data_IF_270502306000
#
_entry.id   IF_270502306000
#
_cell.length_a   1.000
_cell.length_b   1.000
_cell.length_c   1.000
_cell.angle_alpha   90.00
_cell.angle_beta   90.00
_cell.angle_gamma   90.00
#
_symmetry.space_group_name_H-M   'P 1'
#
loop_
_entity.id
_entity.type
_entity.pdbx_description
1 polymer ?
#
# COMPACT_ATOMS: atom_id res chain seq x y z
N UNK A 1 6.17 42.84 34.66
CA UNK A 1 4.82 41.89 34.68
C UNK A 1 3.96 41.67 33.31
N UNK A 2 4.57 41.68 32.47
CA UNK A 2 4.61 41.23 31.31
C UNK A 2 4.42 40.03 30.45
N UNK A 3 5.98 39.61 30.63
CA UNK A 3 7.07 38.30 30.67
C UNK A 3 6.54 37.18 31.31
N UNK A 4 6.73 37.35 32.43
CA UNK A 4 6.04 36.29 33.63
C UNK A 4 4.61 35.62 33.42
N UNK A 5 3.50 36.40 32.95
CA UNK A 5 2.26 35.64 31.97
C UNK A 5 2.29 34.90 30.91
N UNK A 6 3.16 35.59 30.26
CA UNK A 6 3.18 34.54 28.93
C UNK A 6 4.30 33.58 28.81
N UNK A 7 4.96 33.58 29.87
CA UNK A 7 5.49 31.73 30.26
C UNK A 7 5.10 31.08 31.09
N UNK A 8 3.90 31.50 31.67
CA UNK A 8 2.97 30.62 32.29
C UNK A 8 1.90 29.98 31.63
N UNK A 9 1.32 31.29 30.64
CA UNK A 9 0.82 30.87 29.46
C UNK A 9 1.21 29.54 28.32
N UNK A 10 2.59 29.67 27.91
CA UNK A 10 3.10 29.09 27.67
C UNK A 10 3.34 27.25 28.21
N UNK A 11 3.76 27.81 29.19
CA UNK A 11 3.75 26.47 30.19
C UNK A 11 2.57 25.50 30.48
N UNK A 12 1.57 26.60 30.59
CA UNK A 12 0.31 25.32 30.80
C UNK A 12 -0.32 25.20 29.36
N UNK A 13 -0.07 25.65 28.26
CA UNK A 13 -0.62 24.91 27.05
C UNK A 13 0.86 23.77 27.05
N UNK A 14 1.78 24.01 27.09
CA UNK A 14 2.41 22.64 26.55
C UNK A 14 2.39 21.75 27.47
N UNK A 15 2.11 22.19 28.70
CA UNK A 15 1.67 20.38 29.71
C UNK A 15 0.19 19.97 29.79
N UNK A 16 -0.51 20.92 29.36
CA UNK A 16 -1.67 20.46 28.91
C UNK A 16 -1.81 19.73 27.18
N UNK A 17 -1.20 20.12 26.68
CA UNK A 17 -1.11 19.04 25.44
C UNK A 17 -0.51 17.81 25.63
N UNK A 18 0.85 18.13 26.52
CA UNK A 18 1.29 16.73 26.60
C UNK A 18 0.73 15.92 27.79
N UNK A 19 -0.03 16.23 28.45
CA UNK A 19 -1.35 15.21 29.27
C UNK A 19 -2.49 14.81 28.42
N UNK A 20 -2.86 15.63 27.64
CA UNK A 20 -3.41 15.05 26.51
C UNK A 20 -3.01 14.23 25.81
N UNK A 21 -1.98 13.93 25.36
CA UNK A 21 -1.54 13.47 24.54
C UNK A 21 -1.37 11.92 25.37
N UNK A 22 -0.82 11.92 26.46
CA UNK A 22 -0.77 10.36 27.15
C UNK A 22 -1.89 9.82 28.09
N UNK A 23 -2.73 10.74 27.76
CA UNK A 23 -4.28 9.90 28.33
C UNK A 23 -5.35 9.59 26.69
N UNK A 24 -4.37 10.33 25.95
CA UNK A 24 -4.99 9.44 24.44
C UNK A 24 -4.31 8.99 23.87
N UNK A 25 -3.14 8.39 24.37
CA UNK A 25 -2.05 6.92 23.95
C UNK A 25 -2.39 6.18 25.23
N UNK A 26 -2.86 5.90 26.27
CA UNK A 26 -3.46 5.01 26.92
C UNK A 26 -5.03 4.62 26.82
N UNK A 27 -5.69 5.32 26.76
CA UNK A 27 -6.93 5.27 25.55
C UNK A 27 -6.87 4.15 24.43
N UNK A 28 -5.84 4.85 23.29
CA UNK A 28 -5.37 4.14 22.21
C UNK A 28 -4.76 2.58 22.56
N UNK A 29 -4.45 2.41 23.55
CA UNK A 29 -3.62 1.24 23.98
C UNK A 29 -4.98 0.26 23.92
N UNK A 30 -5.85 0.92 25.03
CA UNK A 30 -7.07 0.03 25.52
C UNK A 30 -8.08 -0.21 24.36
N UNK A 31 -8.40 0.86 23.43
CA UNK A 31 -8.96 0.73 22.09
C UNK A 31 -8.78 -0.44 21.16
N UNK A 32 -7.00 -0.75 21.35
CA UNK A 32 -6.78 -2.08 20.25
C UNK A 32 -6.75 -2.97 20.94
N UNK A 33 -7.03 -3.26 21.83
CA UNK A 33 -7.09 -4.55 23.11
C UNK A 33 -8.36 -4.66 22.79
N UNK A 34 -9.47 -4.01 22.79
CA UNK A 34 -10.92 -4.01 22.72
C UNK A 34 -11.10 -4.39 21.57
N UNK A 35 -10.84 -3.82 20.51
CA UNK A 35 -11.01 -4.00 18.44
C UNK A 35 -10.00 -5.33 18.63
N UNK A 36 -9.21 -5.95 18.97
CA UNK A 36 -8.98 -7.58 19.08
C UNK A 36 -9.95 -8.44 19.52
N UNK A 37 -10.93 -7.61 20.95
CA UNK A 37 -11.66 -8.70 21.47
C UNK A 37 -13.11 -9.41 21.08
N UNK A 38 -13.62 -8.03 20.02
CA UNK A 38 -14.54 -8.16 19.10
C UNK A 38 -15.62 -6.79 19.37
N UNK A 39 -15.42 -5.89 20.40
CA UNK A 39 -16.80 -5.05 20.36
C UNK A 39 -16.49 -4.22 19.36
N UNK A 40 -17.96 -3.95 18.62
CA UNK A 40 -17.69 -3.26 17.35
C UNK A 40 -18.68 -2.02 17.11
N UNK A 41 -19.36 -1.72 18.22
CA UNK A 41 -19.65 -0.42 17.92
C UNK A 41 -19.42 0.86 18.62
N UNK A 42 -18.16 0.49 19.36
CA UNK A 42 -17.78 2.06 20.35
C UNK A 42 -16.24 2.34 19.57
N UNK A 43 -15.80 1.99 18.85
CA UNK A 43 -14.68 1.98 17.98
C UNK A 43 -14.57 3.02 16.70
N UNK A 44 -15.73 2.78 16.30
CA UNK A 44 -16.59 3.96 15.55
C UNK A 44 -15.91 5.74 16.18
N UNK A 45 -16.35 6.13 16.79
CA UNK A 45 -16.12 7.17 17.44
C UNK A 45 -14.66 7.64 18.19
N UNK A 46 -14.21 7.10 18.24
CA UNK A 46 -12.45 6.74 18.83
C UNK A 46 -11.48 6.50 17.97
N UNK A 47 -12.24 6.25 16.25
CA UNK A 47 -11.28 6.09 15.19
C UNK A 47 -11.35 7.34 14.52
N UNK A 48 -12.46 8.17 14.37
CA UNK A 48 -13.18 9.32 14.33
C UNK A 48 -12.23 10.76 15.00
N UNK A 49 -11.76 10.54 15.97
CA UNK A 49 -11.44 11.52 17.10
C UNK A 49 -9.83 11.25 17.15
N UNK A 50 -9.14 10.14 16.31
CA UNK A 50 -7.75 9.91 16.30
C UNK A 50 -7.15 10.27 14.84
N UNK A 51 -8.41 10.20 14.27
CA UNK A 51 -8.07 10.67 12.93
C UNK A 51 -7.88 12.16 12.80
N UNK A 52 -8.66 12.68 13.73
CA UNK A 52 -8.80 14.17 14.00
C UNK A 52 -7.90 15.00 14.48
N UNK A 53 -7.11 14.26 15.54
CA UNK A 53 -6.08 13.80 16.39
C UNK A 53 -4.39 14.16 14.85
N UNK A 54 -4.91 13.39 13.91
CA UNK A 54 -4.26 13.08 12.68
C UNK A 54 -3.04 12.34 12.71
N UNK A 55 -3.50 11.10 13.49
CA UNK A 55 -2.72 9.71 13.57
C UNK A 55 -2.88 9.24 12.34
N UNK A 56 -1.54 8.31 11.69
CA UNK A 56 -1.71 8.06 10.38
C UNK A 56 -2.45 7.00 9.73
N UNK A 57 -2.77 6.04 11.03
CA UNK A 57 -2.88 4.65 11.50
C UNK A 57 -4.34 4.40 11.30
N UNK A 58 -4.75 5.48 12.03
CA UNK A 58 -6.29 6.03 12.28
C UNK A 58 -6.79 6.03 11.53
N UNK A 59 -6.75 7.36 10.11
CA UNK A 59 -6.57 7.76 9.39
C UNK A 59 -6.86 6.48 8.33
N UNK A 60 -5.83 6.03 8.17
CA UNK A 60 -5.99 4.62 7.10
C UNK A 60 -7.29 3.60 7.35
N UNK A 61 -7.16 3.36 8.44
CA UNK A 61 -8.17 2.69 9.31
C UNK A 61 -9.83 3.40 8.63
N UNK A 62 -9.96 4.63 8.93
CA UNK A 62 -11.08 4.92 8.49
C UNK A 62 -10.99 4.60 6.51
N UNK A 63 -9.91 5.51 6.32
CA UNK A 63 -10.23 4.78 4.94
C UNK A 63 -10.42 3.35 4.18
N UNK A 64 -10.17 2.57 4.92
CA UNK A 64 -9.81 1.26 4.55
C UNK A 64 -11.78 0.60 4.64
N UNK A 65 -12.29 1.62 6.11
CA UNK A 65 -13.36 1.28 6.80
C UNK A 65 -14.71 1.54 5.58
N UNK A 66 -14.31 2.58 5.40
CA UNK A 66 -15.16 3.44 3.67
C UNK A 66 -15.19 2.82 2.85
N UNK A 67 -14.21 2.34 2.23
CA UNK A 67 -14.06 0.90 1.38
C UNK A 67 -14.78 -0.28 0.93
N UNK A 68 -15.03 -0.82 2.85
CA UNK A 68 -15.88 -2.44 2.61
C UNK A 68 -16.96 -2.08 3.56
N UNK A 69 -17.47 -0.83 4.25
CA UNK A 69 -18.47 -0.70 5.08
C UNK A 69 -20.12 -1.25 3.91
N UNK A 70 -20.11 -2.53 4.12
CA UNK A 70 -21.90 -3.02 3.29
C UNK A 70 -22.70 -2.46 4.13
N UNK A 71 -23.06 -1.76 5.01
CA UNK A 71 -23.90 -0.92 5.59
C UNK A 71 -24.26 0.14 4.87
N UNK A 72 -23.61 0.76 4.46
CA UNK A 72 -23.22 2.49 3.51
C UNK A 72 -22.78 2.46 2.19
N UNK A 73 -22.81 1.19 1.80
CA UNK A 73 -22.05 1.36 0.37
C UNK A 73 -20.67 2.01 0.15
N UNK A 74 -20.07 1.54 -0.75
CA UNK A 74 -18.45 1.96 -1.29
C UNK A 74 -18.31 3.90 -1.50
N UNK A 75 -17.95 4.20 -0.16
CA UNK A 75 -18.33 5.83 -0.43
C UNK A 75 -16.74 6.25 -0.76
N UNK A 76 -16.04 5.83 -2.01
CA UNK A 76 -14.32 6.25 -2.64
C UNK A 76 -14.26 7.77 -2.47
N UNK A 77 -15.26 8.58 -2.50
CA UNK A 77 -14.83 9.86 -2.00
C UNK A 77 -14.58 10.11 -0.64
N UNK A 78 -15.13 9.80 0.35
CA UNK A 78 -14.54 10.01 1.92
C UNK A 78 -13.33 8.96 2.04
N UNK A 79 -13.29 7.58 1.31
CA UNK A 79 -12.11 6.66 1.81
C UNK A 79 -11.14 7.48 0.76
N UNK A 80 -10.72 8.04 -0.10
CA UNK A 80 -9.84 8.72 -0.57
C UNK A 80 -9.48 10.04 0.05
N UNK A 81 -9.88 10.56 0.90
CA UNK A 81 -10.12 11.71 1.68
C UNK A 81 -8.94 11.32 2.85
N UNK A 82 -9.38 10.71 3.33
CA UNK A 82 -8.96 9.54 4.63
C UNK A 82 -7.36 9.17 4.52
N UNK A 83 -7.96 8.15 3.27
CA UNK A 83 -6.60 7.90 2.64
C UNK A 83 -5.54 9.32 2.20
N UNK A 84 -5.77 9.40 1.89
CA UNK A 84 -4.73 10.90 1.43
C UNK A 84 -4.00 11.71 2.53
N UNK A 85 -5.13 11.89 3.74
CA UNK A 85 -4.26 12.08 4.95
C UNK A 85 -3.13 11.67 5.15
N UNK A 86 -3.90 9.95 5.20
CA UNK A 86 -2.71 9.35 5.89
C UNK A 86 -1.35 9.29 5.01
N UNK A 87 -1.63 8.65 4.12
CA UNK A 87 -0.92 8.73 2.97
C UNK A 87 0.73 10.26 3.04
N UNK A 88 -0.34 11.10 2.77
CA UNK A 88 0.68 12.31 3.29
C UNK A 88 1.52 12.41 4.79
N UNK A 89 1.01 11.62 5.49
CA UNK A 89 1.91 11.34 6.75
C UNK A 89 2.71 10.28 6.83
N UNK A 90 3.13 9.54 5.80
CA UNK A 90 3.96 8.67 5.70
C UNK A 90 3.19 7.36 5.52
N UNK A 91 2.07 6.87 5.54
CA UNK A 91 1.08 5.82 5.74
C UNK A 91 1.84 4.99 4.16
N UNK A 92 2.79 4.17 4.50
CA UNK A 92 3.13 3.14 3.19
C UNK A 92 1.47 2.51 2.65
N UNK A 93 1.26 1.46 3.48
CA UNK A 93 -0.09 1.21 3.00
C UNK A 93 -1.66 2.06 2.74
N UNK A 94 -1.49 3.24 3.17
CA UNK A 94 -2.48 4.16 2.56
C UNK A 94 -1.66 4.73 1.26
N UNK A 95 -0.70 4.86 0.62
CA UNK A 95 -0.02 5.05 -0.44
C UNK A 95 -0.62 3.53 -1.42
N UNK A 96 -0.55 2.96 -0.90
CA UNK A 96 -0.58 1.99 -1.49
C UNK A 96 -2.01 1.62 -1.97
N UNK A 97 -3.09 2.04 -1.14
CA UNK A 97 -4.40 1.61 -0.88
C UNK A 97 -4.64 2.68 -2.07
N UNK A 98 -4.70 3.94 -1.80
CA UNK A 98 -4.83 5.14 -3.19
C UNK A 98 -4.29 4.46 -4.58
N UNK A 99 -3.25 4.38 -4.75
CA UNK A 99 -2.54 4.19 -5.85
C UNK A 99 -3.66 2.62 -6.38
N UNK A 100 -4.42 1.96 -5.65
CA UNK A 100 -5.13 0.71 -6.26
C UNK A 100 -6.76 2.02 -6.37
N UNK A 101 -7.28 2.59 -5.28
CA UNK A 101 -8.13 3.26 -5.45
C UNK A 101 -8.13 3.96 -7.23
N UNK A 102 -7.35 4.97 -7.45
CA UNK A 102 -7.12 5.47 -8.56
C UNK A 102 -6.62 4.63 -9.92
N UNK A 103 -5.88 3.62 -9.91
CA UNK A 103 -6.10 2.36 -10.76
C UNK A 103 -7.16 1.84 -11.45
N UNK A 104 -8.06 1.57 -10.02
CA UNK A 104 -9.13 0.57 -10.85
C UNK A 104 -10.74 1.39 -10.56
N UNK A 105 -10.40 2.25 -10.00
CA UNK A 105 -12.29 3.20 -10.21
C UNK A 105 -12.10 4.34 -11.13
N UNK A 106 -11.31 4.33 -12.15
CA UNK A 106 -11.82 5.35 -13.41
C UNK A 106 -10.30 4.84 -14.37
N UNK A 107 -10.49 4.83 -15.56
CA UNK A 107 -9.85 4.54 -16.83
C UNK A 107 -9.11 5.89 -17.64
N UNK A 108 -9.36 7.30 -16.62
CA UNK A 108 -8.96 8.29 -16.61
C UNK A 108 -7.26 8.35 -16.77
N UNK A 109 -6.68 8.75 -17.88
CA UNK A 109 -5.28 9.04 -18.08
C UNK A 109 -4.96 9.99 -16.73
N UNK A 110 -5.53 10.82 -16.20
CA UNK A 110 -5.06 11.74 -14.94
C UNK A 110 -5.39 11.03 -13.72
N UNK A 111 -6.29 9.75 -13.84
CA UNK A 111 -6.20 9.16 -12.44
C UNK A 111 -4.98 7.77 -12.18
N UNK A 112 -4.71 7.21 -13.59
CA UNK A 112 -3.40 6.35 -13.75
C UNK A 112 -1.97 7.20 -13.15
N UNK A 113 -2.11 8.18 -13.95
CA UNK A 113 -0.80 9.37 -13.09
C UNK A 113 -1.20 9.31 -11.62
N UNK A 114 -1.77 9.52 -11.23
CA UNK A 114 -2.11 9.89 -9.54
C UNK A 114 -1.55 8.47 -8.92
N UNK A 115 -2.38 7.21 -9.37
CA UNK A 115 -2.02 5.91 -9.49
C UNK A 115 -0.29 5.87 -9.08
N UNK A 116 0.45 6.31 -10.47
CA UNK A 116 1.64 6.14 -10.77
C UNK A 116 2.59 7.06 -9.47
N UNK A 117 1.89 8.46 -9.47
CA UNK A 117 2.93 8.79 -8.20
C UNK A 117 2.87 9.14 -6.79
N UNK A 118 1.47 8.16 -6.67
CA UNK A 118 1.05 7.35 -4.81
C UNK A 118 2.24 5.93 -4.69
N UNK A 119 1.68 5.37 -5.93
CA UNK A 119 3.30 4.05 -6.01
C UNK A 119 4.54 4.45 -5.73
N UNK A 120 5.29 5.71 -6.31
CA UNK A 120 6.53 5.78 -6.41
C UNK A 120 6.49 6.36 -4.91
N UNK A 121 5.86 7.12 -4.13
CA UNK A 121 6.06 7.32 -3.30
C UNK A 121 6.29 6.45 -2.01
N UNK A 122 5.64 5.18 -2.32
CA UNK A 122 5.69 3.96 -1.47
C UNK A 122 6.93 3.17 -1.98
N UNK A 123 7.44 3.28 -3.22
CA UNK A 123 8.62 2.45 -3.66
C UNK A 123 9.86 3.71 -3.24
N UNK A 124 9.77 4.37 -2.97
CA UNK A 124 11.05 5.43 -2.68
C UNK A 124 10.89 4.89 -1.40
N UNK A 125 9.96 4.91 -0.88
CA UNK A 125 10.33 4.33 0.85
C UNK A 125 10.81 3.18 0.65
N UNK A 126 11.03 2.46 -0.11
CA UNK A 126 11.80 0.89 0.04
C UNK A 126 10.60 -0.09 -0.12
N UNK A 127 9.29 0.66 -0.10
CA UNK A 127 8.28 -0.64 -0.08
C UNK A 127 8.25 -1.88 -1.39
N UNK A 128 8.66 -3.03 -1.35
CA UNK A 128 8.23 -4.03 -2.65
C UNK A 128 6.89 -4.17 -3.24
N UNK A 129 5.95 -4.19 -2.61
CA UNK A 129 4.32 -3.84 -3.65
C UNK A 129 4.46 -2.57 -3.90
N UNK A 130 4.84 -1.43 -3.34
CA UNK A 130 4.70 -0.16 -4.64
C UNK A 130 6.05 -0.46 -5.69
N UNK A 131 6.50 -0.79 -5.66
CA UNK A 131 8.15 -1.00 -7.02
C UNK A 131 6.76 -2.15 -7.52
N UNK A 132 5.73 -3.10 -7.30
CA UNK A 132 5.55 -4.33 -7.57
C UNK A 132 4.33 -3.63 -8.95
N UNK A 133 3.85 -3.04 -8.39
CA UNK A 133 2.59 -1.98 -8.46
C UNK A 133 2.50 -1.09 -9.87
N UNK A 134 4.15 -0.24 -9.51
CA UNK A 134 4.85 0.94 -10.95
C UNK A 134 4.94 -0.22 -11.64
N UNK A 135 5.36 -2.10 -11.58
CA UNK A 135 5.56 -2.61 -12.51
C UNK A 135 4.27 -2.99 -13.33
N UNK A 136 3.37 -3.49 -12.79
CA UNK A 136 1.96 -3.52 -13.17
C UNK A 136 1.62 -2.53 -14.01
N UNK A 137 1.43 -0.99 -13.52
CA UNK A 137 0.61 -0.26 -13.97
C UNK A 137 1.48 0.08 -15.41
N UNK A 138 2.83 -0.07 -15.54
CA UNK A 138 3.87 -0.06 -17.12
C UNK A 138 3.15 -1.13 -18.02
N UNK A 139 3.26 -2.82 -16.76
CA UNK A 139 2.30 -3.80 -18.08
C UNK A 139 1.23 -3.41 -18.29
N UNK A 140 0.40 -3.02 -17.89
CA UNK A 140 -1.21 -2.40 -18.36
C UNK A 140 -1.09 -1.69 -19.33
N UNK A 141 -0.27 -1.44 -19.50
CA UNK A 141 -0.43 -0.06 -20.74
C UNK A 141 -0.22 -0.85 -22.12
N UNK A 142 -0.12 -1.94 -22.09
CA UNK A 142 0.65 -2.73 -23.63
C UNK A 142 1.65 -2.09 -24.40
N UNK A 143 2.60 -1.17 -24.12
CA UNK A 143 3.10 -0.53 -24.34
C UNK A 143 4.43 -1.20 -24.30
N UNK A 144 5.08 -1.53 -25.91
CA UNK A 144 6.64 -2.23 -25.85
C UNK A 144 7.65 -1.82 -24.98
N UNK A 145 7.27 -1.15 -24.81
CA UNK A 145 8.73 0.48 -24.47
C UNK A 145 8.41 0.18 -22.92
N UNK A 146 7.00 0.29 -22.14
CA UNK A 146 6.58 0.39 -21.19
C UNK A 146 7.08 -1.19 -20.51
N UNK A 147 6.88 -1.86 -21.11
CA UNK A 147 7.38 -3.49 -21.03
C UNK A 147 8.69 -3.56 -19.89
N UNK A 148 9.79 -2.71 -21.05
CA UNK A 148 11.28 -2.67 -20.25
C UNK A 148 11.28 -1.73 -18.59
N UNK A 149 10.13 -0.48 -19.15
CA UNK A 149 10.11 -0.34 -17.38
C UNK A 149 9.63 -0.73 -16.26
N UNK A 150 8.45 -2.05 -16.70
CA UNK A 150 8.11 -3.12 -16.11
C UNK A 150 9.16 -3.82 -15.49
N UNK A 151 9.48 -4.31 -16.58
CA UNK A 151 10.77 -5.28 -16.24
C UNK A 151 12.04 -4.81 -15.15
N UNK A 152 12.56 -3.07 -15.51
CA UNK A 152 13.15 -2.49 -14.05
C UNK A 152 12.61 -2.63 -12.73
N UNK A 153 10.81 -2.74 -12.45
CA UNK A 153 10.49 -1.96 -11.22
C UNK A 153 10.26 -3.73 -10.63
N UNK A 154 9.74 -4.85 -11.70
CA UNK A 154 9.66 -6.01 -11.29
C UNK A 154 11.09 -6.50 -10.17
N UNK A 155 12.32 -6.36 -11.03
CA UNK A 155 13.82 -6.75 -10.36
C UNK A 155 14.09 -5.71 -9.57
N UNK A 156 13.51 -4.69 -9.15
CA UNK A 156 13.80 -3.66 -7.76
C UNK A 156 13.08 -4.47 -7.02
N UNK A 157 11.17 -4.77 -7.30
CA UNK A 157 10.55 -5.88 -6.20
C UNK A 157 11.18 -6.83 -5.63
N UNK A 158 11.74 -7.55 -6.43
CA UNK A 158 12.06 -9.00 -6.63
C UNK A 158 13.27 -8.86 -4.84
N UNK A 159 14.84 -7.90 -5.49
CA UNK A 159 15.30 -7.14 -4.77
C UNK A 159 14.69 -6.91 -3.00
N UNK A 160 13.53 -6.25 -3.25
CA UNK A 160 13.20 -6.32 -1.60
C UNK A 160 12.29 -7.35 -1.23
N UNK A 161 12.26 -8.47 -2.31
CA UNK A 161 11.38 -10.22 -1.15
C UNK A 161 10.05 -9.96 -1.97
N UNK A 162 9.81 -9.05 -2.98
CA UNK A 162 8.48 -9.55 -3.47
C UNK A 162 8.60 -10.79 -4.45
N UNK A 163 7.71 -11.52 -4.05
CA UNK A 163 7.87 -13.24 -4.68
C UNK A 163 6.93 -12.84 -5.70
N UNK A 164 5.79 -12.48 -6.01
CA UNK A 164 4.21 -11.99 -7.09
C UNK A 164 5.53 -10.96 -8.84
N UNK A 165 6.57 -10.75 -7.81
CA UNK A 165 7.23 -10.17 -9.18
C UNK A 165 8.49 -11.13 -9.98
N UNK A 166 8.53 -12.24 -9.37
CA UNK A 166 9.62 -13.53 -10.39
C UNK A 166 8.20 -13.76 -11.48
N UNK A 167 6.74 -14.11 -10.86
CA UNK A 167 6.06 -14.67 -12.00
C UNK A 167 5.64 -13.61 -13.26
N UNK A 168 5.57 -12.42 -12.69
CA UNK A 168 5.59 -11.19 -14.01
C UNK A 168 6.89 -10.64 -14.13
N UNK A 169 8.10 -11.05 -13.84
CA UNK A 169 8.96 -11.01 -14.83
C UNK A 169 9.50 -12.16 -15.36
N UNK A 170 9.47 -13.03 -15.17
CA UNK A 170 9.12 -14.25 -15.62
C UNK A 170 8.01 -14.60 -16.98
N UNK A 171 6.93 -13.71 -16.92
CA UNK A 171 6.21 -13.49 -17.91
C UNK A 171 6.75 -12.52 -18.91
N UNK A 172 7.73 -11.30 -18.52
CA UNK A 172 8.37 -10.54 -19.57
C UNK A 172 8.76 -11.25 -20.19
N UNK A 173 10.00 -12.04 -19.56
CA UNK A 173 11.19 -12.80 -20.33
C UNK A 173 10.41 -13.96 -21.42
N UNK A 174 9.56 -14.71 -20.84
CA UNK A 174 8.97 -15.39 -22.01
C UNK A 174 8.17 -14.67 -23.38
N UNK A 175 7.92 -13.63 -22.99
CA UNK A 175 7.38 -12.72 -24.43
C UNK A 175 8.11 -12.12 -25.14
N UNK A 176 9.37 -12.06 -24.46
CA UNK A 176 10.65 -11.46 -25.60
C UNK A 176 10.63 -10.01 -24.87
N UNK A 177 10.87 -9.71 -23.60
CA UNK A 177 10.41 -8.04 -23.52
C UNK A 177 12.21 -8.21 -22.56
N UNK A 178 12.80 -8.76 -22.72
CA UNK A 178 14.09 -8.47 -22.44
C UNK A 178 15.06 -9.40 -23.45
N UNK A 179 15.88 -8.03 -23.67
CA UNK A 179 17.01 -8.52 -25.08
C UNK A 179 18.30 -9.88 -24.77
N UNK A 180 18.32 -9.66 -23.50
CA UNK A 180 18.94 -10.84 -23.08
C UNK A 180 18.81 -12.38 -21.94
N UNK A 181 17.58 -12.13 -22.43
CA UNK A 181 16.64 -13.05 -21.10
C UNK A 181 16.22 -14.26 -22.21
N UNK A 182 16.04 -15.69 -21.45
CA UNK A 182 15.13 -16.43 -22.49
C UNK A 182 14.51 -17.39 -22.00
N UNK A 183 13.88 -17.70 -22.22
CA UNK A 183 12.50 -19.33 -21.91
C UNK A 183 12.86 -19.45 -20.28
N UNK A 184 14.39 -20.17 -20.29
CA UNK A 184 14.89 -20.75 -19.58
C UNK A 184 15.18 -19.69 -18.31
N UNK A 185 15.48 -18.47 -18.70
CA UNK A 185 15.30 -17.90 -17.76
C UNK A 185 14.20 -17.58 -16.64
N UNK A 186 13.33 -17.56 -17.88
CA UNK A 186 11.89 -17.05 -17.03
C UNK A 186 11.06 -18.72 -16.25
N UNK A 187 11.46 -19.50 -16.74
CA UNK A 187 11.15 -21.23 -16.23
C UNK A 187 12.44 -20.87 -14.80
N UNK A 188 13.39 -20.31 -14.52
CA UNK A 188 13.78 -19.76 -13.73
C UNK A 188 13.00 -19.05 -12.35
N UNK A 189 12.60 -18.01 -12.47
CA UNK A 189 11.56 -17.09 -11.92
C UNK A 189 10.42 -17.51 -12.13
N UNK A 190 9.99 -18.42 -12.40
CA UNK A 190 8.37 -19.30 -12.55
C UNK A 190 8.67 -20.06 -11.47
N UNK A 191 9.83 -21.33 -11.10
CA UNK A 191 10.17 -22.14 -10.06
C UNK A 191 10.72 -21.71 -8.59
N UNK A 192 11.01 -20.29 -8.88
CA UNK A 192 11.14 -19.03 -7.43
C UNK A 192 9.85 -19.50 -6.84
N UNK A 193 8.75 -18.58 -7.95
CA UNK A 193 7.74 -18.00 -7.14
C UNK A 193 6.66 -19.44 -6.92
N UNK A 194 6.65 -20.62 -7.65
CA UNK A 194 6.01 -21.87 -7.49
C UNK A 194 6.29 -22.60 -5.93
N UNK A 195 7.87 -22.25 -5.48
CA UNK A 195 7.87 -23.01 -4.71
C UNK A 195 7.30 -22.22 -3.61
N UNK A 196 7.24 -20.91 -3.65
CA UNK A 196 6.74 -19.58 -2.76
C UNK A 196 4.79 -20.33 -2.73
N UNK A 197 4.46 -21.17 -3.24
CA UNK A 197 3.01 -21.41 -3.70
C UNK A 197 2.13 -20.40 -4.67
N UNK A 198 3.10 -19.88 -5.23
CA UNK A 198 2.23 -18.99 -6.16
C UNK A 198 1.16 -19.73 -7.27
N UNK A 199 0.15 -19.92 -7.40
CA UNK A 199 -0.78 -20.57 -8.41
C UNK A 199 -0.54 -20.09 -9.65
N UNK A 200 -0.35 -19.02 -10.12
CA UNK A 200 -0.26 -18.84 -11.73
C UNK A 200 1.31 -18.86 -12.39
N UNK A 201 2.65 -19.34 -11.13
CA UNK A 201 3.63 -20.24 -11.52
C UNK A 201 3.75 -21.59 -12.07
N UNK A 202 2.93 -22.04 -11.40
CA UNK A 202 2.38 -23.20 -11.52
C UNK A 202 1.92 -23.72 -12.79
N UNK A 203 0.37 -22.89 -12.63
CA UNK A 203 0.31 -23.12 -14.37
C UNK A 203 1.22 -22.39 -15.67
N UNK A 204 1.75 -21.74 -15.43
CA UNK A 204 3.11 -21.17 -16.11
C UNK A 204 3.97 -22.17 -16.54
N UNK A 205 4.10 -23.05 -15.21
CA UNK A 205 5.33 -24.11 -15.35
C UNK A 205 4.58 -25.39 -16.34
N UNK A 206 3.28 -25.65 -16.09
CA UNK A 206 2.78 -26.86 -16.74
C UNK A 206 2.67 -26.40 -18.36
N UNK A 207 2.17 -25.45 -18.41
CA UNK A 207 2.07 -24.55 -20.08
C UNK A 207 3.19 -24.88 -20.65
N UNK A 208 3.78 -24.58 -20.06
CA UNK A 208 5.64 -25.00 -20.38
C UNK A 208 5.85 -26.78 -20.56
N UNK A 209 5.12 -27.52 -20.11
CA UNK A 209 5.46 -28.61 -20.22
C UNK A 209 5.93 -29.16 -19.00
N UNK A 210 6.34 -28.43 -17.99
CA UNK A 210 7.30 -29.04 -17.01
C UNK A 210 6.22 -29.14 -15.33
N UNK A 211 6.71 -29.79 -14.79
CA UNK A 211 6.45 -30.31 -13.53
C UNK A 211 7.26 -29.44 -12.47
N UNK A 212 6.32 -29.19 -11.07
CA UNK A 212 7.51 -29.01 -10.15
C UNK A 212 7.81 -30.27 -9.68
N UNK A 213 9.19 -30.77 -9.23
CA UNK A 213 9.73 -31.47 -8.63
C UNK A 213 9.68 -31.06 -7.42
N UNK A 214 9.42 -31.62 -6.44
CA UNK A 214 9.30 -31.25 -4.75
C UNK A 214 11.42 -30.99 -4.06
#
# INVERSE_FOLDING_TARGET
>A
MKRTVLFFCFYTIVLTTFAQNEIAIQKFAKGIKMAREGYISIGSIDVEQAALAGNADALYELGKWNLNDKALGVNIIQATKWLKLAAEKGHVSAMLTLGYVYQYNSTEQNHLKLADDWYRKAADMGNAEGMFRLGDLQRLSENKQKMFIAQSWYEKAIQKGHIASNYWLGYLYENGFAADKTVDDAIALYRIAARQRFPEAIEALKRLGLTIEN
#
